data_IF_461998346405
#
_entry.id   IF_461998346405
#
_cell.length_a   1.000
_cell.length_b   1.000
_cell.length_c   1.000
_cell.angle_alpha   90.00
_cell.angle_beta   90.00
_cell.angle_gamma   90.00
#
_symmetry.space_group_name_H-M   'P 1'
#
loop_
_entity.id
_entity.type
_entity.pdbx_description
1 polymer ?
#
# COMPACT_ATOMS: atom_id res chain seq x y z
N UNK A 1 -7.77 15.10 5.38
CA UNK A 1 -7.86 14.73 4.73
C UNK A 1 -6.62 14.35 3.64
N UNK A 2 -6.63 13.28 3.45
CA UNK A 2 -4.80 12.67 3.18
C UNK A 2 -4.95 12.47 1.70
N UNK A 3 -4.53 13.07 0.96
CA UNK A 3 -4.26 13.04 -0.54
C UNK A 3 -4.20 11.70 -0.87
N UNK A 4 -3.51 11.05 -0.35
CA UNK A 4 -2.66 9.30 -0.86
C UNK A 4 -3.81 8.24 -0.27
N UNK A 5 -5.05 8.70 -0.23
CA UNK A 5 -5.90 7.73 -0.03
C UNK A 5 -7.36 8.48 -0.58
N UNK A 6 -8.06 8.00 -1.50
CA UNK A 6 -9.44 8.63 -1.78
C UNK A 6 -10.44 7.74 -1.48
N UNK A 7 -11.70 8.02 -1.82
CA UNK A 7 -13.08 7.26 -1.97
C UNK A 7 -12.69 6.48 -3.05
N UNK A 8 -13.38 5.26 -3.10
CA UNK A 8 -13.59 4.65 -4.63
C UNK A 8 -14.58 3.95 -4.46
N UNK A 9 -15.44 3.30 -5.37
CA UNK A 9 -16.27 2.84 -5.35
C UNK A 9 -16.23 1.23 -4.38
N UNK A 10 -16.56 1.09 -3.51
CA UNK A 10 -16.59 -0.20 -2.88
C UNK A 10 -15.06 0.26 -1.89
N UNK A 11 -14.25 0.80 -1.86
CA UNK A 11 -13.31 1.09 -1.02
C UNK A 11 -12.52 2.20 -1.30
N UNK A 12 -10.98 1.90 -1.37
CA UNK A 12 -10.25 3.09 -1.18
C UNK A 12 -9.54 2.96 -2.44
N UNK A 13 -8.67 4.01 -2.94
CA UNK A 13 -7.95 3.79 -3.59
C UNK A 13 -6.50 4.58 -2.99
N UNK A 14 -5.62 4.08 -2.99
CA UNK A 14 -4.58 4.31 -2.85
C UNK A 14 -3.00 4.62 -3.05
N UNK A 15 -2.44 5.70 -3.51
CA UNK A 15 -1.58 6.26 -3.82
C UNK A 15 -0.27 6.16 -3.15
N UNK A 16 0.67 4.82 -3.68
CA UNK A 16 1.75 4.88 -2.89
C UNK A 16 2.78 5.39 -3.85
N UNK A 17 4.42 5.19 -3.20
CA UNK A 17 5.32 5.31 -3.79
C UNK A 17 6.12 4.05 -2.80
N UNK A 18 6.40 3.22 -3.89
CA UNK A 18 7.32 1.94 -2.94
C UNK A 18 8.59 1.80 -3.37
N UNK A 19 9.52 1.53 -2.30
CA UNK A 19 11.13 1.25 -2.30
C UNK A 19 11.11 -0.01 -2.04
N UNK A 20 11.59 -1.03 -3.31
CA UNK A 20 11.40 -2.32 -2.63
C UNK A 20 13.30 -2.43 -2.53
N UNK A 21 13.10 -3.90 -2.19
CA UNK A 21 14.91 -4.72 -1.74
C UNK A 21 15.16 -3.69 -0.27
N UNK A 22 13.98 -3.70 0.17
CA UNK A 22 14.19 -3.01 2.01
C UNK A 22 14.05 -4.47 2.88
N UNK A 23 14.72 -4.33 3.90
CA UNK A 23 14.70 -5.35 4.75
C UNK A 23 13.75 -5.79 5.25
N UNK A 24 12.75 -4.86 5.19
CA UNK A 24 11.56 -5.48 5.93
C UNK A 24 10.38 -4.82 4.91
N UNK A 25 9.27 -5.15 4.99
CA UNK A 25 8.19 -4.68 4.30
C UNK A 25 7.53 -3.23 5.20
N UNK A 26 7.31 -1.84 5.09
CA UNK A 26 6.52 -1.10 6.18
C UNK A 26 6.64 0.26 6.07
N UNK A 27 5.71 0.81 6.14
CA UNK A 27 5.10 2.03 6.25
C UNK A 27 6.16 3.04 6.62
N UNK A 28 6.64 4.11 5.50
CA UNK A 28 7.73 4.70 6.17
C UNK A 28 7.08 6.34 5.48
N UNK A 29 6.23 6.40 5.63
CA UNK A 29 5.45 7.91 6.10
C UNK A 29 4.81 8.44 4.58
N UNK A 30 4.49 9.77 4.69
CA UNK A 30 3.96 10.52 3.50
C UNK A 30 5.06 11.30 2.73
N UNK A 31 5.03 11.43 1.45
CA UNK A 31 6.12 12.29 0.68
C UNK A 31 5.20 12.45 -0.97
N UNK A 32 5.36 14.28 -0.98
CA UNK A 32 4.88 14.34 -2.08
C UNK A 32 3.35 13.98 -2.59
N UNK A 33 2.30 13.59 -1.76
CA UNK A 33 0.93 13.51 -1.86
C UNK A 33 0.82 11.71 -1.74
N UNK A 34 1.84 11.46 -1.49
CA UNK A 34 1.93 9.80 -1.94
C UNK A 34 2.19 9.09 -0.26
N UNK A 35 1.65 7.66 0.06
CA UNK A 35 2.00 6.98 1.18
C UNK A 35 3.48 6.26 0.76
N UNK A 36 4.50 6.16 1.30
CA UNK A 36 6.02 5.60 0.97
C UNK A 36 5.73 4.58 1.76
N UNK A 37 5.88 3.23 1.27
CA UNK A 37 6.19 1.93 1.40
C UNK A 37 7.59 1.26 1.21
N UNK A 38 8.24 0.82 2.35
CA UNK A 38 9.36 -0.03 1.94
C UNK A 38 8.88 -1.48 1.63
N UNK A 39 9.19 -2.23 1.01
CA UNK A 39 8.80 -3.61 0.49
C UNK A 39 10.30 -4.27 0.36
N UNK A 40 10.29 -5.31 0.80
CA UNK A 40 11.34 -6.49 1.32
C UNK A 40 10.80 -7.47 -0.42
N UNK A 41 11.21 -7.33 -1.00
CA UNK A 41 11.42 -8.11 -2.16
C UNK A 41 12.37 -8.45 -3.20
N UNK A 42 13.01 -9.11 -4.00
CA UNK A 42 14.16 -8.72 -4.82
C UNK A 42 13.60 -8.07 -5.94
N UNK A 43 14.43 -8.03 -6.79
CA UNK A 43 14.10 -7.43 -7.75
C UNK A 43 13.79 -8.15 -9.17
N UNK A 44 13.00 -9.10 -9.38
CA UNK A 44 12.57 -9.54 -9.97
C UNK A 44 10.78 -9.10 -10.06
N UNK A 45 10.16 -9.29 -11.13
CA UNK A 45 9.39 -8.75 -12.16
C UNK A 45 7.76 -9.47 -10.66
N UNK A 46 7.24 -8.42 -10.53
CA UNK A 46 6.40 -9.10 -9.59
C UNK A 46 6.37 -9.49 -8.38
N UNK A 47 7.35 -9.53 -7.73
CA UNK A 47 7.36 -9.79 -6.25
C UNK A 47 7.36 -8.50 -5.80
N UNK A 48 7.73 -7.32 -6.03
CA UNK A 48 7.51 -6.33 -5.19
C UNK A 48 5.92 -5.75 -5.20
N UNK A 49 4.87 -6.33 -6.22
CA UNK A 49 3.90 -6.28 -6.20
C UNK A 49 3.17 -6.92 -5.59
N UNK A 50 3.37 -8.49 -5.22
CA UNK A 50 3.11 -9.64 -4.47
C UNK A 50 3.12 -8.82 -3.46
N UNK A 51 4.46 -8.81 -2.98
CA UNK A 51 4.63 -8.07 -1.77
C UNK A 51 3.88 -7.42 -0.66
N UNK A 52 3.43 -6.06 -1.88
CA UNK A 52 3.16 -5.36 -1.38
C UNK A 52 1.09 -5.44 -1.04
N UNK A 53 0.93 -6.15 -1.84
CA UNK A 53 -0.47 -6.89 -2.23
C UNK A 53 -0.73 -7.35 -0.82
N UNK A 54 0.09 -8.34 -0.52
CA UNK A 54 0.40 -9.34 1.18
C UNK A 54 0.09 -8.51 2.36
N UNK A 55 0.90 -7.32 1.98
CA UNK A 55 1.06 -6.76 3.40
C UNK A 55 -0.14 -5.73 3.36
N UNK A 56 -0.55 -4.80 2.25
CA UNK A 56 -1.69 -4.63 2.13
C UNK A 56 -3.07 -5.19 2.69
N UNK A 57 -3.26 -6.24 2.48
CA UNK A 57 -4.38 -7.29 2.56
C UNK A 57 -4.43 -7.50 4.18
N UNK A 58 -2.99 -8.33 5.13
CA UNK A 58 -2.66 -7.89 5.95
C UNK A 58 -3.37 -7.04 7.30
N UNK A 59 -2.86 -5.71 6.92
CA UNK A 59 -2.73 -4.02 7.40
C UNK A 59 -4.07 -3.88 7.49
N UNK A 60 -4.79 -4.38 6.37
CA UNK A 60 -6.37 -3.88 6.22
C UNK A 60 -7.26 -4.55 6.92
N UNK A 61 -6.92 -5.76 7.40
CA UNK A 61 -7.92 -6.92 7.44
C UNK A 61 -8.46 -7.34 6.65
N UNK A 62 -8.22 -7.32 5.03
CA UNK A 62 -9.17 -7.71 4.05
C UNK A 62 -8.40 -8.80 3.28
N UNK A 63 -8.77 -9.65 1.93
CA UNK A 63 -8.25 -10.73 1.58
C UNK A 63 -7.57 -10.21 0.73
N UNK A 64 -6.41 -10.92 -0.10
CA UNK A 64 -5.75 -10.17 -1.24
C UNK A 64 -6.32 -9.99 -2.51
N UNK A 65 -7.68 -10.56 -2.41
CA UNK A 65 -8.58 -10.81 -3.81
C UNK A 65 -9.16 -9.32 -3.60
N UNK A 66 -8.87 -8.45 -2.34
CA UNK A 66 -9.76 -7.33 -2.44
C UNK A 66 -8.66 -5.97 -2.57
N UNK A 67 -7.81 -6.51 -3.00
CA UNK A 67 -6.30 -5.52 -2.85
C UNK A 67 -5.77 -5.62 -4.53
N UNK A 68 -5.55 -4.44 -5.30
CA UNK A 68 -5.07 -4.65 -6.97
C UNK A 68 -4.38 -3.59 -6.80
N UNK A 69 -3.36 -3.82 -7.94
CA UNK A 69 -2.57 -2.57 -8.35
C UNK A 69 -3.50 -2.31 -9.66
N UNK A 70 -3.76 -0.85 -9.80
CA UNK A 70 -3.91 -0.62 -11.28
C UNK A 70 -3.44 0.17 -11.97
N UNK A 71 -2.45 0.35 -11.61
CA UNK A 71 -1.82 1.70 -12.07
C UNK A 71 -0.07 1.09 -11.84
N UNK A 72 1.01 1.64 -12.61
CA UNK A 72 2.63 1.65 -12.20
C UNK A 72 3.21 0.42 -11.60
N UNK A 73 2.46 -0.93 -12.70
CA UNK A 73 3.22 -2.29 -12.01
C UNK A 73 4.81 -2.17 -12.30
N UNK A 74 5.57 -1.73 -13.03
CA UNK A 74 7.01 -1.77 -13.42
C UNK A 74 7.66 -0.16 -12.74
N UNK A 75 6.68 0.29 -12.00
CA UNK A 75 7.86 1.34 -11.45
C UNK A 75 7.07 1.84 -9.98
N UNK A 76 7.56 2.93 -9.59
CA UNK A 76 7.76 3.29 -7.63
C UNK A 76 6.48 3.66 -7.21
N UNK A 77 5.90 4.39 -8.44
CA UNK A 77 4.56 4.85 -8.04
C UNK A 77 3.36 4.13 -8.54
N UNK A 78 2.44 3.85 -7.16
CA UNK A 78 1.69 2.43 -7.86
C UNK A 78 0.23 3.58 -7.24
N UNK A 79 -1.17 2.78 -7.67
CA UNK A 79 -1.87 2.90 -7.45
C UNK A 79 -2.42 2.33 -7.02
N UNK A 80 -3.47 1.57 -5.90
CA UNK A 80 -3.84 0.42 -5.26
C UNK A 80 -5.28 0.93 -4.95
N UNK A 81 -6.28 0.01 -5.43
CA UNK A 81 -7.65 -0.72 -5.12
C UNK A 81 -7.50 -1.22 -4.14
N UNK A 82 -8.31 -1.25 -2.94
CA UNK A 82 -8.48 -1.61 -1.98
C UNK A 82 -10.31 -1.69 -1.55
N UNK A 83 -11.06 -2.88 -1.62
CA UNK A 83 -11.76 -2.93 -1.56
C UNK A 83 -12.81 -3.48 -0.16
N UNK A 84 -13.63 -3.09 0.17
CA UNK A 84 -14.35 -3.65 1.77
C UNK A 84 -13.59 -3.10 3.22
N UNK A 85 -12.85 -1.45 2.07
CA UNK A 85 -11.88 -0.45 3.26
C UNK A 85 -12.69 0.94 3.54
N UNK A 86 -12.75 1.29 4.66
CA UNK A 86 -13.09 2.66 4.74
C UNK A 86 -12.22 3.42 4.91
N UNK A 87 -12.19 4.76 4.68
CA UNK A 87 -11.35 5.59 4.25
C UNK A 87 -10.47 5.82 6.07
N UNK A 88 -11.20 5.97 6.75
CA UNK A 88 -10.79 5.69 8.30
C UNK A 88 -9.83 4.47 8.66
N UNK A 89 -10.20 3.40 7.85
CA UNK A 89 -9.39 2.15 8.20
C UNK A 89 -7.67 2.28 7.78
N UNK A 90 -7.89 2.46 6.32
CA UNK A 90 -6.66 2.84 5.29
C UNK A 90 -5.88 4.08 6.31
N UNK A 91 -6.60 4.99 6.85
CA UNK A 91 -5.54 5.91 7.46
C UNK A 91 -4.69 5.57 8.44
N UNK A 92 -5.25 4.58 8.90
CA UNK A 92 -4.53 3.73 10.03
C UNK A 92 -3.06 3.17 9.87
N UNK A 93 -3.03 2.65 8.61
CA UNK A 93 -1.92 2.37 7.90
C UNK A 93 -0.52 3.15 8.12
N UNK A 94 -0.80 4.68 7.89
CA UNK A 94 0.30 5.73 8.26
C UNK A 94 0.56 5.62 9.76
N UNK A 95 -0.41 5.13 10.49
CA UNK A 95 -0.67 5.68 12.32
C UNK A 95 -0.17 4.68 12.61
N UNK A 96 0.20 3.50 11.80
CA UNK A 96 0.76 2.08 12.09
C UNK A 96 2.11 1.82 12.24
N UNK A 97 2.47 2.73 11.36
CA UNK A 97 4.06 2.80 11.26
C UNK A 97 4.95 2.88 12.38
N UNK A 98 5.94 1.87 12.34
CA UNK A 98 7.11 2.58 13.44
C UNK A 98 6.27 1.52 14.97
N UNK A 99 5.24 1.08 14.63
CA UNK A 99 4.54 -0.29 15.47
C UNK A 99 4.93 -1.16 15.30
N UNK A 100 5.09 -2.03 15.66
CA UNK A 100 4.90 -3.04 15.29
C UNK A 100 5.20 -4.35 15.71
N UNK A 101 4.78 -3.47 16.06
CA UNK A 101 4.75 -4.83 16.41
C UNK A 101 4.43 -5.95 16.34
#
# INVERSE_FOLDING_TARGET
>A
MSLWCKVAPGGVSLLLSVSPRASRTEVAGVAEGRLRVRVAAPPVDGAANEELVRFLARSLGVPRSAVTVTVGPGGRRKTVLVRGVAPAAAQRLLEGHGHHG
#
